data_IF_018068266049
#
_entry.id   IF_018068266049
#
_cell.length_a   1.000
_cell.length_b   1.000
_cell.length_c   1.000
_cell.angle_alpha   90.00
_cell.angle_beta   90.00
_cell.angle_gamma   90.00
#
_symmetry.space_group_name_H-M   'P 1'
#
loop_
_entity.id
_entity.type
_entity.pdbx_description
1 polymer ?
#
# COMPACT_ATOMS: atom_id res chain seq x y z
N UNK A 1 -54.76 -3.87 -58.26
CA UNK A 1 -54.12 -3.01 -56.46
C UNK A 1 -53.84 -3.14 -55.27
N UNK A 2 -52.99 -3.78 -54.44
CA UNK A 2 -52.56 -5.09 -53.62
C UNK A 2 -50.97 -4.04 -53.16
N UNK A 3 -51.09 -3.37 -52.10
CA UNK A 3 -50.34 -2.45 -51.23
C UNK A 3 -50.03 -3.77 -50.34
N UNK A 4 -48.64 -4.27 -50.80
CA UNK A 4 -47.81 -4.82 -49.57
C UNK A 4 -46.91 -4.24 -49.02
N UNK A 5 -47.29 -4.43 -47.78
CA UNK A 5 -47.02 -3.78 -45.99
C UNK A 5 -45.78 -4.57 -45.68
N UNK A 6 -44.43 -4.28 -46.18
CA UNK A 6 -43.34 -4.17 -45.22
C UNK A 6 -42.71 -4.17 -44.13
N UNK A 7 -43.09 -5.15 -42.87
CA UNK A 7 -43.02 -5.37 -41.23
C UNK A 7 -41.27 -5.23 -40.93
N UNK A 8 -40.56 -4.19 -41.01
CA UNK A 8 -39.15 -4.28 -40.57
C UNK A 8 -39.41 -4.67 -39.24
N UNK A 9 -38.62 -5.61 -38.66
CA UNK A 9 -38.62 -6.37 -37.47
C UNK A 9 -36.96 -5.68 -37.35
N UNK A 10 -37.09 -4.98 -36.19
CA UNK A 10 -35.85 -4.34 -35.55
C UNK A 10 -35.57 -4.75 -34.71
N UNK A 11 -34.65 -6.45 -34.99
CA UNK A 11 -34.12 -7.09 -33.32
C UNK A 11 -32.99 -6.55 -32.71
N UNK A 12 -33.45 -5.62 -31.84
CA UNK A 12 -32.95 -4.93 -30.67
C UNK A 12 -31.72 -6.67 -29.64
N UNK A 13 -30.60 -6.31 -30.29
CA UNK A 13 -29.29 -7.30 -29.67
C UNK A 13 -29.37 -6.20 -28.27
N UNK A 14 -29.65 -6.60 -27.07
CA UNK A 14 -29.27 -6.02 -26.10
C UNK A 14 -28.19 -6.59 -25.80
N UNK A 15 -26.79 -6.49 -26.36
CA UNK A 15 -25.61 -7.01 -25.70
C UNK A 15 -25.55 -6.74 -23.98
N UNK A 16 -25.95 -7.73 -23.35
CA UNK A 16 -25.44 -7.91 -21.84
C UNK A 16 -23.79 -7.34 -21.73
N UNK A 17 -23.38 -6.37 -21.53
CA UNK A 17 -22.59 -5.65 -20.58
C UNK A 17 -22.60 -5.85 -19.33
N UNK A 18 -21.89 -7.28 -18.94
CA UNK A 18 -21.88 -7.63 -17.43
C UNK A 18 -21.10 -6.56 -17.16
N UNK A 19 -21.26 -5.56 -16.11
CA UNK A 19 -20.43 -5.09 -15.59
C UNK A 19 -19.02 -5.57 -15.11
N UNK A 20 -17.95 -4.82 -15.09
CA UNK A 20 -16.36 -5.26 -14.80
C UNK A 20 -16.81 -5.57 -13.37
N UNK A 21 -17.08 -4.91 -12.64
CA UNK A 21 -17.41 -5.16 -11.21
C UNK A 21 -17.73 -6.48 -10.56
N UNK A 22 -18.84 -7.03 -11.32
CA UNK A 22 -19.13 -8.26 -11.50
C UNK A 22 -18.07 -9.61 -11.57
N UNK A 23 -17.71 -9.37 -12.57
CA UNK A 23 -16.39 -10.77 -12.99
C UNK A 23 -15.49 -10.10 -11.86
N UNK A 24 -14.92 -8.99 -11.69
CA UNK A 24 -14.21 -9.10 -10.55
C UNK A 24 -14.38 -9.90 -8.75
N UNK A 25 -15.81 -9.87 -8.64
CA UNK A 25 -16.44 -10.16 -7.50
C UNK A 25 -16.42 -11.54 -7.16
N UNK A 26 -16.77 -12.07 -8.82
CA UNK A 26 -16.95 -13.85 -8.52
C UNK A 26 -14.77 -14.30 -8.79
N UNK A 27 -14.25 -13.50 -9.15
CA UNK A 27 -12.30 -13.68 -9.07
C UNK A 27 -12.36 -13.79 -7.29
N UNK A 28 -12.84 -12.98 -6.64
CA UNK A 28 -11.72 -12.44 -5.22
C UNK A 28 -13.23 -12.96 -4.09
N UNK A 29 -12.84 -13.19 -3.27
CA UNK A 29 -13.64 -14.49 -2.26
C UNK A 29 -13.61 -14.31 -1.45
N UNK A 30 -14.37 -13.30 -0.01
CA UNK A 30 -14.01 -13.21 1.02
C UNK A 30 -13.84 -14.68 2.16
N UNK A 31 -12.67 -14.57 3.17
CA UNK A 31 -12.65 -15.78 3.71
C UNK A 31 -11.56 -16.39 2.61
N UNK A 32 -11.35 -16.54 1.58
CA UNK A 32 -10.34 -17.45 0.67
C UNK A 32 -9.62 -16.23 0.13
N UNK A 33 -9.82 -15.64 -0.24
CA UNK A 33 -8.50 -14.41 -0.93
C UNK A 33 -7.97 -13.37 -0.08
N UNK A 34 -9.20 -12.71 0.96
CA UNK A 34 -8.90 -12.04 2.04
C UNK A 34 -9.98 -12.20 3.22
N UNK A 35 -9.79 -11.88 4.27
CA UNK A 35 -10.84 -12.06 5.77
C UNK A 35 -10.72 -10.57 5.48
N UNK A 36 -12.66 -10.72 5.61
CA UNK A 36 -13.38 -9.19 6.91
C UNK A 36 -12.93 -9.83 8.04
N UNK A 37 -12.11 -8.13 8.43
CA UNK A 37 -11.81 -8.24 9.82
C UNK A 37 -13.03 -7.30 10.56
N UNK A 38 -12.78 -7.24 11.87
CA UNK A 38 -13.48 -6.02 12.81
C UNK A 38 -12.48 -4.77 12.57
N UNK A 39 -13.52 -3.87 12.13
CA UNK A 39 -13.48 -2.22 11.30
C UNK A 39 -12.36 -1.56 12.19
N UNK A 40 -11.19 -1.25 11.87
CA UNK A 40 -10.02 -0.25 12.78
C UNK A 40 -10.56 1.19 11.72
N UNK A 41 -9.46 2.10 13.05
CA UNK A 41 -9.66 3.17 12.21
C UNK A 41 -8.60 2.95 11.53
N UNK A 42 -8.49 4.27 10.30
CA UNK A 42 -7.39 4.70 9.70
C UNK A 42 -7.04 5.94 9.71
N UNK A 43 -5.66 5.64 9.29
CA UNK A 43 -4.72 7.35 9.96
C UNK A 43 -4.52 7.97 8.34
N UNK A 44 -5.65 8.19 7.11
CA UNK A 44 -5.14 8.84 6.13
C UNK A 44 -6.38 9.78 6.32
N UNK A 45 -6.83 10.50 4.98
CA UNK A 45 -7.41 11.82 5.09
C UNK A 45 -8.32 11.56 4.59
N UNK A 46 -9.75 12.15 5.60
CA UNK A 46 -11.14 11.88 4.55
C UNK A 46 -11.48 11.75 3.67
N UNK A 47 -12.16 10.87 2.80
CA UNK A 47 -12.39 10.34 1.50
C UNK A 47 -11.45 9.57 0.82
N UNK A 48 -10.05 9.59 1.80
CA UNK A 48 -8.86 8.26 1.62
C UNK A 48 -9.19 6.82 1.13
N UNK A 49 -8.95 5.62 0.51
CA UNK A 49 -8.76 4.33 1.47
C UNK A 49 -7.49 3.78 1.65
N UNK A 50 -7.03 3.77 2.85
CA UNK A 50 -6.01 3.03 3.46
C UNK A 50 -5.89 1.90 2.47
N UNK A 51 -4.06 1.46 1.83
CA UNK A 51 -3.79 0.66 1.90
C UNK A 51 -3.08 0.18 2.73
N UNK A 52 -2.79 -0.55 3.92
CA UNK A 52 -1.49 -0.58 4.74
C UNK A 52 -0.86 -1.45 4.56
N UNK A 53 0.78 -1.47 5.10
CA UNK A 53 1.26 -2.93 5.03
C UNK A 53 1.98 -2.98 6.04
N UNK A 54 1.81 -3.64 7.05
CA UNK A 54 1.96 -4.31 8.27
C UNK A 54 3.55 -5.51 7.95
N UNK A 55 4.74 -4.78 8.35
CA UNK A 55 5.66 -4.85 7.99
C UNK A 55 7.02 -4.83 9.28
N UNK A 56 8.26 -5.34 8.65
CA UNK A 56 8.86 -4.99 9.54
C UNK A 56 10.38 -5.23 8.87
N UNK A 57 11.53 -4.07 9.38
CA UNK A 57 12.47 -3.93 8.46
C UNK A 57 13.52 -5.56 8.55
N UNK A 58 13.40 -5.75 9.93
CA UNK A 58 14.10 -7.00 9.77
C UNK A 58 13.25 -8.64 9.69
N UNK A 59 12.14 -8.10 8.57
CA UNK A 59 11.74 -9.49 7.89
C UNK A 59 12.36 -9.49 6.58
N UNK A 60 13.10 -10.97 6.67
CA UNK A 60 13.13 -11.47 5.10
C UNK A 60 12.30 -11.20 4.36
N UNK A 61 10.97 -11.83 4.26
CA UNK A 61 10.01 -11.50 3.36
C UNK A 61 9.32 -10.46 3.08
N UNK A 62 9.46 -9.44 4.19
CA UNK A 62 9.73 -7.81 3.67
C UNK A 62 10.36 -7.36 2.87
N UNK A 63 11.60 -7.81 2.95
CA UNK A 63 12.57 -7.10 1.93
C UNK A 63 12.56 -7.80 0.48
N UNK A 64 11.71 -9.27 0.11
CA UNK A 64 12.03 -9.44 -1.17
C UNK A 64 10.30 -9.26 -1.45
N UNK A 65 9.13 -8.57 -0.77
CA UNK A 65 8.10 -8.17 -0.98
C UNK A 65 8.11 -6.78 -1.30
N UNK A 66 9.32 -5.78 -1.19
CA UNK A 66 9.55 -4.54 -1.77
C UNK A 66 9.56 -4.23 -2.97
N UNK A 67 9.17 -4.90 -4.14
CA UNK A 67 8.84 -4.87 -5.80
C UNK A 67 7.49 -5.10 -5.75
N UNK A 68 6.98 -5.68 -5.25
CA UNK A 68 5.48 -5.76 -5.01
C UNK A 68 5.11 -4.19 -4.50
N UNK A 69 5.28 -4.04 -3.24
CA UNK A 69 4.98 -2.66 -2.82
C UNK A 69 5.28 -1.38 -3.59
N UNK A 70 6.07 -1.35 -4.37
CA UNK A 70 6.78 -0.86 -5.52
C UNK A 70 5.63 -0.93 -6.45
N UNK A 71 5.34 -1.74 -7.57
CA UNK A 71 4.09 -2.12 -8.18
C UNK A 71 2.76 -1.62 -7.59
N UNK A 72 2.36 -2.12 -6.10
CA UNK A 72 1.25 -1.30 -5.59
C UNK A 72 1.42 -0.19 -5.75
N UNK A 73 2.70 0.93 -5.20
CA UNK A 73 2.15 2.25 -4.87
C UNK A 73 1.85 2.89 -6.06
N UNK A 74 2.75 2.28 -7.27
CA UNK A 74 2.56 3.06 -8.85
C UNK A 74 1.16 2.55 -9.11
N UNK A 75 0.44 1.55 -9.00
CA UNK A 75 -1.11 0.91 -9.17
C UNK A 75 -2.04 1.65 -8.54
N UNK A 76 -1.96 2.06 -7.69
CA UNK A 76 -3.16 2.65 -6.62
C UNK A 76 -3.90 3.94 -7.40
N UNK A 77 -5.30 4.07 -7.01
CA UNK A 77 -5.57 5.29 -7.52
C UNK A 77 -5.59 6.42 -6.76
N UNK A 78 -5.91 7.75 -7.29
CA UNK A 78 -5.65 8.87 -6.18
C UNK A 78 -6.19 8.49 -4.84
N UNK A 79 -7.45 8.12 -5.13
CA UNK A 79 -8.16 8.38 -3.75
C UNK A 79 -7.40 7.35 -2.78
N UNK A 80 -6.42 6.60 -2.85
CA UNK A 80 -5.94 5.28 -2.33
C UNK A 80 -4.44 6.14 -1.49
N UNK A 81 -4.29 6.00 -0.38
CA UNK A 81 -3.04 6.20 0.45
C UNK A 81 -2.54 5.06 1.29
N UNK A 82 -1.11 4.90 0.49
CA UNK A 82 -0.27 3.40 1.30
C UNK A 82 0.57 4.18 2.48
N UNK A 83 0.21 3.26 3.55
CA UNK A 83 0.98 3.71 4.36
C UNK A 83 1.19 2.17 5.13
N UNK A 84 2.21 2.43 5.81
CA UNK A 84 3.33 1.40 6.39
C UNK A 84 3.29 1.37 8.51
N UNK A 85 2.81 0.38 8.68
CA UNK A 85 2.99 -0.05 10.06
C UNK A 85 4.00 -1.33 10.65
N UNK A 86 4.85 -0.71 11.22
CA UNK A 86 5.94 -1.32 11.55
C UNK A 86 5.52 -2.51 13.02
N UNK A 87 5.92 -3.56 12.85
CA UNK A 87 5.77 -4.93 13.86
C UNK A 87 7.02 -4.63 14.58
N UNK A 88 6.97 -5.14 16.08
CA UNK A 88 7.58 -5.73 17.10
C UNK A 88 8.09 -6.70 17.80
N UNK A 89 7.16 -7.76 17.57
CA UNK A 89 6.72 -9.06 18.06
C UNK A 89 8.53 -9.82 17.82
N UNK A 90 9.14 -9.63 17.17
CA UNK A 90 10.77 -10.61 17.29
C UNK A 90 11.81 -9.45 17.54
N UNK A 91 11.77 -9.78 19.33
CA UNK A 91 12.68 -8.69 19.89
C UNK A 91 14.13 -9.85 20.09
N UNK A 92 14.49 -10.69 19.23
CA UNK A 92 15.32 -11.55 19.27
C UNK A 92 16.49 -10.70 18.13
N UNK A 93 15.50 -10.56 17.37
CA UNK A 93 16.14 -9.73 15.55
C UNK A 93 15.99 -8.23 15.79
N UNK A 94 16.13 -7.25 17.31
CA UNK A 94 16.17 -5.97 17.04
C UNK A 94 14.93 -5.54 16.34
N UNK A 95 14.00 -6.03 15.92
CA UNK A 95 11.93 -5.74 15.48
C UNK A 95 11.61 -4.32 16.62
N UNK A 96 11.55 -4.45 17.85
CA UNK A 96 11.07 -3.35 18.65
C UNK A 96 12.08 -2.25 18.40
N UNK A 97 13.41 -2.06 18.46
CA UNK A 97 14.43 -0.96 17.45
C UNK A 97 14.04 -0.71 16.25
N UNK A 98 13.95 -1.68 15.24
CA UNK A 98 13.29 -0.90 14.07
C UNK A 98 12.10 -0.34 14.23
N UNK A 99 11.03 -0.87 14.82
CA UNK A 99 9.48 -0.26 15.00
C UNK A 99 9.96 1.47 15.49
N UNK A 100 10.71 1.51 16.62
CA UNK A 100 10.96 2.45 17.27
C UNK A 100 11.68 3.54 15.79
N UNK A 101 12.71 3.32 15.43
CA UNK A 101 13.29 4.02 14.41
C UNK A 101 12.61 4.41 13.53
N UNK A 102 11.43 3.45 12.81
CA UNK A 102 10.79 3.86 11.93
C UNK A 102 9.65 4.99 12.21
N UNK A 103 8.90 4.88 13.67
CA UNK A 103 8.13 5.88 14.43
C UNK A 103 8.92 7.46 14.47
N UNK A 104 10.24 6.98 15.12
CA UNK A 104 10.40 7.79 15.11
C UNK A 104 10.97 8.59 13.64
N UNK A 105 11.45 8.46 12.94
CA UNK A 105 11.46 8.89 11.35
C UNK A 105 10.23 9.46 10.98
N UNK A 106 8.81 8.63 10.68
CA UNK A 106 7.93 9.06 10.78
C UNK A 106 7.36 10.43 11.46
N UNK A 107 7.78 10.79 12.80
CA UNK A 107 7.46 11.70 14.04
C UNK A 107 8.16 13.06 13.29
N UNK A 108 9.22 12.77 12.78
CA UNK A 108 10.48 14.04 12.13
C UNK A 108 10.10 14.20 10.91
N UNK A 109 9.19 13.23 9.73
CA UNK A 109 8.80 13.81 8.68
C UNK A 109 9.66 13.39 7.75
N UNK A 110 10.29 12.28 8.20
CA UNK A 110 11.72 11.54 6.98
C UNK A 110 11.21 9.98 6.67
N UNK A 111 10.64 9.55 7.58
CA UNK A 111 10.21 8.21 7.05
C UNK A 111 10.56 7.82 5.77
N UNK A 112 9.78 8.51 4.43
CA UNK A 112 9.23 8.21 3.12
C UNK A 112 11.17 7.97 2.18
N UNK A 113 11.84 8.70 2.94
CA UNK A 113 13.07 8.90 2.77
C UNK A 113 14.04 7.31 2.85
N UNK A 114 13.70 7.28 3.94
CA UNK A 114 14.69 6.52 5.03
C UNK A 114 14.38 5.26 4.45
N UNK A 115 12.93 4.57 4.30
CA UNK A 115 12.15 3.37 3.96
C UNK A 115 13.01 2.21 3.10
N UNK A 116 12.96 2.48 2.28
CA UNK A 116 14.02 1.58 0.71
C UNK A 116 15.52 1.46 1.59
N UNK A 117 15.86 2.41 1.98
CA UNK A 117 17.18 2.63 2.14
C UNK A 117 17.46 1.72 3.64
N UNK A 118 16.56 2.42 4.35
CA UNK A 118 16.43 1.20 5.57
C UNK A 118 17.09 -0.80 5.19
N UNK A 119 15.73 -0.70 4.83
CA UNK A 119 16.10 -2.31 3.68
C UNK A 119 17.20 -2.31 3.02
N UNK A 120 17.91 -1.73 2.44
CA UNK A 120 19.14 -1.83 1.90
C UNK A 120 20.65 -1.80 3.07
N UNK A 121 20.58 -1.12 3.78
CA UNK A 121 21.15 -0.80 4.72
C UNK A 121 21.36 -2.16 5.67
N UNK A 122 20.15 -3.06 5.97
CA UNK A 122 19.96 -4.65 6.43
C UNK A 122 20.80 -5.65 5.14
N UNK A 123 19.92 -5.55 4.94
CA UNK A 123 20.11 -6.94 3.59
C UNK A 123 20.92 -6.50 2.53
N UNK A 124 21.51 -5.13 2.47
CA UNK A 124 22.49 -5.12 0.99
C UNK A 124 23.77 -4.82 1.54
N UNK A 125 24.09 -3.58 2.19
CA UNK A 125 24.98 -3.20 2.64
C UNK A 125 25.76 -3.86 4.38
N UNK A 126 24.47 -4.59 4.92
CA UNK A 126 24.98 -5.02 6.20
C UNK A 126 25.26 -4.12 7.62
N UNK A 127 24.88 -2.32 6.88
CA UNK A 127 24.80 -1.53 8.16
C UNK A 127 24.27 -1.58 9.48
N UNK A 128 22.82 -1.83 9.22
CA UNK A 128 22.33 -2.31 9.84
C UNK A 128 21.63 -3.63 10.45
N UNK A 129 22.40 -3.78 9.47
CA UNK A 129 21.82 -5.58 9.68
C UNK A 129 22.08 -6.51 11.49
N UNK A 130 21.04 -7.10 11.08
CA UNK A 130 20.97 -7.88 12.41
C UNK A 130 21.81 -9.23 12.25
N UNK A 131 22.39 -9.70 11.49
CA UNK A 131 22.84 -11.15 11.05
C UNK A 131 24.22 -10.62 10.13
N UNK A 132 25.12 -11.45 10.14
CA UNK A 132 26.18 -11.77 9.35
C UNK A 132 25.47 -12.09 7.90
N UNK A 133 25.95 -10.82 7.06
CA UNK A 133 25.20 -11.30 5.98
C UNK A 133 25.86 -12.45 5.02
N UNK A 134 27.15 -13.03 5.32
CA UNK A 134 27.57 -14.23 4.47
C UNK A 134 27.36 -15.37 4.99
N UNK A 135 27.19 -15.48 6.58
CA UNK A 135 27.14 -16.49 7.16
C UNK A 135 25.73 -16.83 7.86
N UNK A 136 24.62 -15.43 7.69
CA UNK A 136 23.46 -15.18 8.34
C UNK A 136 23.63 -15.81 9.96
N UNK A 137 24.40 -15.87 10.62
CA UNK A 137 24.70 -15.99 12.25
C UNK A 137 24.12 -14.60 12.53
N UNK A 138 23.26 -14.88 13.88
CA UNK A 138 23.05 -13.49 14.50
C UNK A 138 24.27 -12.84 14.78
N UNK A 139 24.42 -11.15 15.19
CA UNK A 139 25.13 -10.39 15.67
C UNK A 139 25.42 -10.47 17.19
N UNK A 140 26.64 -10.70 17.44
CA UNK A 140 27.23 -10.45 18.78
C UNK A 140 26.24 -8.61 19.40
N UNK A 141 26.78 -7.82 18.12
CA UNK A 141 26.23 -7.07 18.71
C UNK A 141 25.22 -6.38 17.68
N UNK A 142 23.68 -5.78 18.14
CA UNK A 142 22.83 -5.88 17.22
C UNK A 142 22.71 -4.30 16.99
N UNK A 143 22.10 -3.65 15.97
CA UNK A 143 22.03 -2.39 15.55
C UNK A 143 21.05 -1.79 16.85
N UNK A 144 21.70 -0.05 17.02
CA UNK A 144 20.87 0.89 18.14
C UNK A 144 20.13 1.81 17.37
N UNK A 145 19.10 2.76 18.25
CA UNK A 145 18.88 3.86 18.18
C UNK A 145 20.06 4.98 17.62
N UNK A 146 21.04 4.71 18.37
CA UNK A 146 21.93 5.54 17.87
C UNK A 146 22.64 5.10 16.56
N UNK A 147 22.80 3.58 16.13
CA UNK A 147 23.25 3.43 14.30
C UNK A 147 22.05 3.97 13.63
N UNK A 148 20.98 3.90 13.77
CA UNK A 148 19.56 4.56 13.19
C UNK A 148 19.33 6.47 13.29
N UNK A 149 20.10 6.37 14.53
CA UNK A 149 20.29 8.63 13.94
C UNK A 149 21.37 8.50 13.26
N UNK A 150 22.64 8.34 12.87
CA UNK A 150 23.68 8.06 11.79
C UNK A 150 23.04 7.58 10.51
N UNK A 151 22.42 6.60 10.62
CA UNK A 151 21.89 6.37 9.17
C UNK A 151 21.13 7.35 8.84
N UNK A 152 20.08 8.08 9.69
CA UNK A 152 18.79 9.13 9.18
C UNK A 152 19.23 10.26 9.18
N UNK A 153 20.99 10.59 9.39
CA UNK A 153 21.48 11.64 9.07
C UNK A 153 21.79 11.82 7.85
N UNK A 154 22.74 10.41 7.40
CA UNK A 154 22.95 10.14 5.96
C UNK A 154 21.79 10.56 4.97
N UNK A 155 20.37 10.02 4.57
CA UNK A 155 20.03 9.58 3.83
C UNK A 155 18.67 10.44 4.39
N UNK A 156 18.49 11.55 5.09
CA UNK A 156 17.57 12.78 5.53
C UNK A 156 18.15 13.90 6.04
N UNK A 157 19.53 13.52 6.55
CA UNK A 157 20.09 15.15 7.15
C UNK A 157 19.73 15.44 8.38
N UNK A 158 19.05 14.18 9.03
CA UNK A 158 18.89 14.30 10.59
C UNK A 158 19.83 14.64 11.33
N UNK A 159 19.85 15.52 12.37
CA UNK A 159 20.96 15.29 13.80
C UNK A 159 21.06 14.36 14.25
N UNK A 160 21.94 13.44 14.27
CA UNK A 160 21.91 11.97 14.98
C UNK A 160 21.38 12.13 16.37
N UNK A 161 21.56 13.16 17.48
CA UNK A 161 21.37 14.00 18.85
C UNK A 161 19.75 13.95 18.38
N UNK A 162 18.97 14.82 17.80
CA UNK A 162 18.02 15.03 17.51
C UNK A 162 16.98 13.76 17.07
N UNK A 163 17.22 13.02 16.10
CA UNK A 163 16.52 11.49 16.53
C UNK A 163 17.02 10.93 17.52
N UNK A 164 17.82 10.50 18.19
CA UNK A 164 17.83 9.66 19.52
C UNK A 164 17.07 10.79 21.03
N UNK A 165 16.80 12.20 20.93
CA UNK A 165 16.07 13.03 21.97
C UNK A 165 14.64 12.17 21.18
N UNK A 166 14.30 12.67 20.25
CA UNK A 166 12.84 12.22 19.60
C UNK A 166 12.27 11.04 19.76
N UNK A 167 13.52 9.83 19.78
CA UNK A 167 12.96 8.66 19.71
C UNK A 167 12.62 8.17 21.38
N UNK A 168 13.14 9.15 22.43
CA UNK A 168 12.86 8.82 23.35
C UNK A 168 11.47 9.28 24.10
N UNK A 169 10.55 10.27 23.12
CA UNK A 169 9.65 11.16 23.36
C UNK A 169 8.41 9.98 23.74
N UNK A 170 7.22 10.82 24.84
CA UNK A 170 6.55 10.29 24.74
C UNK A 170 5.68 9.86 23.61
N UNK A 171 5.62 10.56 22.95
CA UNK A 171 4.55 10.66 21.35
C UNK A 171 5.50 9.30 20.65
N UNK A 172 6.48 8.83 20.64
CA UNK A 172 6.90 7.91 19.94
C UNK A 172 6.35 6.70 20.98
N UNK A 173 6.54 6.55 22.05
CA UNK A 173 5.95 5.30 22.80
C UNK A 173 5.03 5.38 22.82
N UNK A 174 3.85 6.19 22.97
CA UNK A 174 2.66 5.85 22.61
C UNK A 174 2.36 5.44 21.00
N UNK A 175 2.56 5.74 19.85
CA UNK A 175 3.12 5.21 18.87
C UNK A 175 3.27 3.74 18.48
N UNK A 176 3.83 3.53 19.21
CA UNK A 176 5.03 2.15 19.15
C UNK A 176 3.62 1.07 19.76
N UNK A 177 2.84 1.63 21.01
CA UNK A 177 1.88 0.63 21.75
C UNK A 177 0.45 0.68 21.39
N UNK A 178 0.31 2.09 20.06
CA UNK A 178 -0.85 1.70 19.19
C UNK A 178 -0.62 0.75 18.18
N UNK A 179 1.04 0.84 17.17
CA UNK A 179 1.14 0.14 16.05
C UNK A 179 0.94 -1.75 16.84
N UNK A 180 1.16 -2.00 18.02
CA UNK A 180 1.20 -3.31 18.57
C UNK A 180 -0.27 -3.77 18.61
N UNK A 181 -1.23 -2.53 19.26
CA UNK A 181 -2.53 -3.00 19.66
C UNK A 181 -3.10 -2.49 18.11
N UNK A 182 -3.13 -2.15 16.93
CA UNK A 182 -3.61 -2.13 15.85
C UNK A 182 -3.15 -3.62 15.27
N UNK A 183 -1.73 -3.97 15.19
CA UNK A 183 -1.60 -5.13 14.95
C UNK A 183 -2.40 -6.39 15.26
N UNK A 184 -2.58 -6.30 16.35
CA UNK A 184 -3.02 -7.45 17.30
C UNK A 184 -4.96 -7.30 17.08
N UNK A 185 -5.49 -6.04 17.06
CA UNK A 185 -6.65 -5.99 16.28
C UNK A 185 -7.34 -6.31 15.14
N UNK A 186 -6.60 -6.05 13.94
CA UNK A 186 -6.42 -6.50 12.97
C UNK A 186 -6.05 -8.31 12.56
N UNK A 187 -5.81 -8.70 13.77
CA UNK A 187 -5.42 -10.07 14.05
C UNK A 187 -4.50 -10.47 12.97
N UNK A 188 -3.00 -9.91 12.79
CA UNK A 188 -2.43 -9.81 11.82
C UNK A 188 -1.34 -10.69 12.79
N UNK A 189 -0.62 -11.74 12.38
CA UNK A 189 -0.29 -13.04 12.72
C UNK A 189 1.15 -12.88 12.18
N UNK A 190 1.75 -11.76 10.99
CA UNK A 190 2.91 -12.52 9.77
C UNK A 190 3.21 -11.16 9.69
N UNK A 191 4.12 -11.25 8.89
CA UNK A 191 4.79 -9.72 7.70
C UNK A 191 5.68 -10.34 6.63
N UNK A 192 5.11 -9.65 5.59
CA UNK A 192 4.55 -8.73 5.51
C UNK A 192 2.67 -9.21 5.45
N UNK A 193 2.02 -8.30 5.28
CA UNK A 193 0.54 -8.20 5.53
C UNK A 193 0.19 -7.32 4.89
N UNK A 194 -0.92 -7.44 4.13
CA UNK A 194 -1.95 -6.40 3.98
C UNK A 194 -2.91 -5.58 4.28
N UNK A 195 -3.51 -4.46 4.76
CA UNK A 195 -5.08 -4.47 5.02
C UNK A 195 -5.31 -3.38 4.44
N UNK A 196 -6.78 -3.40 4.13
CA UNK A 196 -7.53 -2.16 2.85
C UNK A 196 -8.28 -1.52 4.19
N UNK A 197 -8.82 -0.70 4.21
CA UNK A 197 -9.55 0.49 4.52
C UNK A 197 -9.93 -0.17 6.14
N UNK A 198 -8.77 -0.98 6.52
CA UNK A 198 -8.71 -1.16 7.96
C UNK A 198 -9.78 -2.38 8.14
N UNK A 199 -10.23 -3.32 7.37
CA UNK A 199 -11.54 -3.66 7.07
C UNK A 199 -10.95 -5.27 6.64
N UNK A 200 -10.30 -5.21 5.19
CA UNK A 200 -9.99 -6.53 4.56
C UNK A 200 -8.81 -6.98 5.05
N UNK A 201 -8.12 -7.76 5.64
CA UNK A 201 -6.96 -8.27 5.67
C UNK A 201 -6.14 -9.41 4.55
N UNK A 202 -5.87 -9.29 3.41
CA UNK A 202 -5.23 -10.05 2.98
C UNK A 202 -5.23 -11.26 3.10
N UNK A 203 -5.18 -12.72 2.79
CA UNK A 203 -4.88 -13.85 2.79
C UNK A 203 -3.41 -14.33 1.87
N UNK A 204 -2.19 -13.71 1.74
CA UNK A 204 -1.30 -13.78 0.86
C UNK A 204 -0.57 -15.25 0.34
N UNK A 205 -1.10 -16.38 1.37
CA UNK A 205 -1.12 -17.31 1.13
C UNK A 205 -1.93 -18.36 -0.22
N UNK A 206 -3.08 -17.52 -0.41
CA UNK A 206 -3.65 -18.08 -1.39
C UNK A 206 -4.11 -16.74 -2.70
N UNK A 207 -2.68 -16.36 -2.96
CA UNK A 207 -2.32 -15.41 -4.06
C UNK A 207 -0.82 -16.39 -4.62
N UNK A 208 -1.13 -16.52 -6.02
CA UNK A 208 -0.06 -17.01 -6.63
C UNK A 208 1.06 -16.17 -7.34
N UNK A 209 0.58 -14.76 -7.41
CA UNK A 209 1.14 -14.18 -8.20
C UNK A 209 1.17 -12.92 -7.72
N UNK A 210 2.62 -11.79 -8.08
CA UNK A 210 2.89 -10.55 -7.29
C UNK A 210 1.35 -9.46 -8.08
N UNK A 211 1.09 -9.73 -9.58
CA UNK A 211 -0.19 -9.01 -9.67
C UNK A 211 -1.37 -9.48 -9.48
N UNK A 212 -1.47 -10.57 -8.46
CA UNK A 212 -3.22 -10.84 -7.50
C UNK A 212 -3.23 -10.35 -6.79
N UNK A 213 -1.92 -9.88 -6.13
CA UNK A 213 -1.88 -9.03 -4.86
C UNK A 213 -2.48 -7.35 -5.35
N UNK A 214 -1.62 -7.09 -6.47
CA UNK A 214 -1.92 -5.63 -6.86
C UNK A 214 -3.39 -5.67 -6.84
N UNK A 215 -4.02 -6.50 -8.08
CA UNK A 215 -5.31 -6.69 -8.34
C UNK A 215 -6.27 -7.16 -7.71
N UNK A 216 -5.78 -7.67 -6.24
CA UNK A 216 -6.83 -7.95 -5.24
C UNK A 216 -6.99 -6.60 -4.00
N UNK A 217 -5.99 -5.82 -3.90
CA UNK A 217 -5.91 -4.86 -3.30
C UNK A 217 -6.78 -3.60 -4.13
N UNK A 218 -6.26 -3.17 -5.42
CA UNK A 218 -6.89 -2.55 -6.08
C UNK A 218 -9.01 -2.83 -6.10
N UNK A 219 -9.03 -4.02 -6.52
CA UNK A 219 -10.67 -4.31 -5.84
C UNK A 219 -11.20 -3.98 -4.75
N UNK A 220 -10.30 -4.28 -3.52
CA UNK A 220 -10.98 -3.73 -2.58
C UNK A 220 -10.78 -2.27 -2.18
N UNK A 221 -10.00 -1.25 -2.95
CA UNK A 221 -10.10 -0.26 -2.67
C UNK A 221 -11.47 0.15 -3.58
N UNK A 222 -11.71 -0.32 -4.55
CA UNK A 222 -12.77 0.49 -5.09
C UNK A 222 -14.19 0.23 -4.38
N UNK A 223 -14.06 -1.13 -3.93
CA UNK A 223 -15.16 -1.77 -3.04
C UNK A 223 -15.42 -0.53 -1.89
N UNK A 224 -14.48 0.12 -1.38
CA UNK A 224 -14.84 1.28 -0.37
C UNK A 224 -14.51 2.77 -0.84
N UNK A 225 -14.64 2.60 -1.78
CA UNK A 225 -14.94 3.97 -2.98
C UNK A 225 -15.93 4.44 -2.88
N UNK A 226 -16.39 5.25 -2.26
CA UNK A 226 -17.98 5.80 -2.93
C UNK A 226 -18.54 6.42 -4.21
N UNK A 227 -19.36 5.61 -4.55
CA UNK A 227 -20.06 5.63 -5.77
C UNK A 227 -19.76 7.42 -6.76
N UNK A 228 -20.16 8.51 -5.45
CA UNK A 228 -20.10 9.65 -6.28
C UNK A 228 -18.58 10.02 -6.42
N UNK A 229 -17.40 9.51 -5.68
CA UNK A 229 -15.75 9.51 -5.61
C UNK A 229 -15.93 8.86 -6.56
N UNK A 230 -16.07 7.78 -7.24
CA UNK A 230 -15.50 6.81 -8.23
C UNK A 230 -16.30 7.58 -9.78
N UNK A 231 -16.92 8.60 -10.07
CA UNK A 231 -17.76 8.77 -10.84
C UNK A 231 -16.56 9.97 -11.27
N UNK A 232 -16.05 10.58 -10.62
CA UNK A 232 -14.55 11.64 -10.78
C UNK A 232 -13.62 11.23 -11.06
N UNK A 233 -13.27 10.24 -11.16
CA UNK A 233 -11.56 9.09 -11.27
C UNK A 233 -11.46 8.88 -12.66
N UNK A 234 -13.07 8.83 -13.24
CA UNK A 234 -13.31 8.16 -14.91
C UNK A 234 -12.55 9.46 -15.50
N UNK A 235 -11.25 9.50 -16.41
CA UNK A 235 -10.37 10.34 -17.79
C UNK A 235 -11.55 11.13 -18.54
N UNK A 236 -12.22 12.48 -18.17
CA UNK A 236 -12.81 12.91 -19.18
C UNK A 236 -12.41 12.43 -20.50
N UNK A 237 -12.95 12.01 -21.22
CA UNK A 237 -12.27 11.95 -23.25
C UNK A 237 -12.39 13.27 -23.76
N UNK A 238 -11.07 14.01 -23.59
CA UNK A 238 -10.92 15.15 -24.32
C UNK A 238 -11.77 15.26 -25.75
N UNK A 239 -12.85 16.57 -25.79
CA UNK A 239 -13.69 16.79 -26.58
C UNK A 239 -12.55 16.53 -27.97
N UNK A 240 -13.09 15.97 -28.88
CA UNK A 240 -12.37 15.60 -30.37
C UNK A 240 -12.42 17.06 -31.04
N UNK A 241 -11.41 18.09 -31.28
CA UNK A 241 -11.23 19.30 -31.76
C UNK A 241 -12.01 19.28 -33.24
N UNK A 242 -12.33 20.65 -32.76
CA UNK A 242 -13.81 20.44 -34.75
C UNK A 242 -12.68 21.13 -35.72
N UNK A 243 -12.48 20.26 -36.36
CA UNK A 243 -11.82 20.89 -37.92
C UNK A 243 -12.31 22.29 -38.27
N UNK A 244 -10.91 23.05 -38.15
CA UNK A 244 -10.97 24.90 -38.97
C UNK A 244 -11.40 24.37 -40.07
N UNK A 245 -12.45 25.28 -40.10
CA UNK A 245 -13.03 26.15 -41.84
C UNK A 245 -12.27 26.53 -42.40
N UNK A 246 -11.77 26.22 -43.65
CA UNK A 246 -10.99 26.94 -44.88
C UNK A 246 -11.29 27.94 -45.38
N UNK A 247 -10.69 28.96 -45.19
CA UNK A 247 -11.01 30.62 -45.45
C UNK A 247 -11.90 30.49 -46.94
N UNK A 248 -12.44 31.52 -47.62
CA UNK A 248 -13.32 31.26 -48.66
C UNK A 248 -12.81 32.43 -49.44
N UNK A 249 -11.80 32.24 -50.78
CA UNK A 249 -11.25 32.97 -51.42
C UNK A 249 -12.21 33.96 -51.81
N UNK A 250 -12.15 35.77 -51.99
CA UNK A 250 -12.85 36.78 -52.56
C UNK A 250 -12.23 37.24 -53.72
N UNK A 251 -12.76 37.45 -54.65
CA UNK A 251 -12.61 37.73 -55.95
C UNK A 251 -11.40 38.76 -56.08
#
# INVERSE_FOLDING_TARGET
>A
MTRTLLAIATLFAATLIAPAQAQAQARWVAGTHYSVIPTQRTNVAAGKVEVMEVFSYGCPACNQFRPVMKQLKAALPANAQLVYLPASWNTAEAWPMFQRAYLTAQSLGVADKGHDAMFDAIWSTGEMAVTDLRTHALKAKLPTIADAGRFYQRVAGVKPADFVAASKSFSVDLKMRQADGQITAMQVSGTPTLVVNGKYRLNNDRLQTNQEIVDLVKFLVAKETPAASAAALTPTAKPAAKPAAKPAAKP
#
